data_IF_151623978033
#
_entry.id   IF_151623978033
#
_cell.length_a   1.000
_cell.length_b   1.000
_cell.length_c   1.000
_cell.angle_alpha   90.00
_cell.angle_beta   90.00
_cell.angle_gamma   90.00
#
_symmetry.space_group_name_H-M   'P 1'
#
loop_
_entity.id
_entity.type
_entity.pdbx_description
1 polymer ?
#
# COMPACT_ATOMS: atom_id res chain seq x y z
N UNK A 1 11.52 -35.08 2.63
CA UNK A 1 11.13 -33.98 3.74
C UNK A 1 10.91 -32.58 2.76
N UNK A 2 10.13 -31.97 2.45
CA UNK A 2 10.24 -30.39 2.21
C UNK A 2 9.86 -29.80 3.12
N UNK A 3 10.79 -28.60 3.91
CA UNK A 3 11.42 -27.81 4.82
C UNK A 3 11.25 -26.52 3.71
N UNK A 4 10.17 -26.18 3.96
CA UNK A 4 9.93 -24.82 4.26
C UNK A 4 10.43 -23.59 4.32
N UNK A 5 10.40 -22.96 3.02
CA UNK A 5 11.40 -21.98 2.48
C UNK A 5 10.91 -20.49 3.56
N UNK A 6 11.85 -19.73 4.10
CA UNK A 6 11.40 -18.29 4.50
C UNK A 6 12.42 -17.69 3.69
N UNK A 7 11.52 -16.31 3.69
CA UNK A 7 11.94 -14.81 3.43
C UNK A 7 12.84 -15.08 2.26
N UNK A 8 11.54 -15.02 1.05
CA UNK A 8 11.48 -13.57 -0.12
C UNK A 8 10.04 -12.73 -0.22
N UNK A 9 9.36 -12.42 1.15
CA UNK A 9 8.67 -11.45 1.03
C UNK A 9 8.80 -10.18 1.75
N UNK A 10 10.38 -10.05 2.02
CA UNK A 10 10.52 -9.05 3.09
C UNK A 10 11.12 -7.58 2.13
N UNK A 11 11.67 -8.06 1.18
CA UNK A 11 12.31 -7.33 0.34
C UNK A 11 11.38 -7.11 -1.00
N UNK A 12 10.27 -6.66 -0.90
CA UNK A 12 9.56 -5.68 -1.65
C UNK A 12 9.83 -4.14 -1.06
N UNK A 13 11.12 -3.71 -1.83
CA UNK A 13 12.21 -3.08 -1.39
C UNK A 13 11.87 -1.70 -0.75
N UNK A 14 12.05 -1.60 0.46
CA UNK A 14 11.85 -0.05 0.76
C UNK A 14 12.32 1.12 -0.32
N UNK A 15 13.00 0.55 -1.03
CA UNK A 15 13.38 1.40 -2.72
C UNK A 15 12.43 1.82 -3.02
N UNK A 16 11.65 0.74 -3.45
CA UNK A 16 10.08 0.86 -4.13
C UNK A 16 9.04 1.80 -3.06
N UNK A 17 8.88 1.81 -2.37
CA UNK A 17 7.95 2.99 -0.91
C UNK A 17 8.83 3.92 -1.34
N UNK A 18 10.00 4.33 -1.53
CA UNK A 18 10.88 5.85 -1.48
C UNK A 18 10.37 6.20 -2.77
N UNK A 19 10.49 5.73 -4.01
CA UNK A 19 10.52 6.28 -5.47
C UNK A 19 9.03 6.61 -4.69
N UNK A 20 8.24 5.56 -4.43
CA UNK A 20 6.50 5.90 -4.81
C UNK A 20 5.79 7.01 -3.74
N UNK A 21 6.64 6.93 -2.82
CA UNK A 21 6.03 8.04 -1.64
C UNK A 21 6.54 9.53 -2.58
N UNK A 22 7.75 9.76 -3.58
CA UNK A 22 8.09 10.82 -3.73
C UNK A 22 7.21 10.96 -4.74
N UNK A 23 7.23 10.04 -5.87
CA UNK A 23 5.91 10.33 -6.45
C UNK A 23 4.53 10.90 -5.82
N UNK A 24 4.13 10.56 -5.21
CA UNK A 24 2.99 11.06 -4.43
C UNK A 24 2.77 12.39 -4.11
N UNK A 25 4.36 12.71 -3.16
CA UNK A 25 4.62 14.02 -2.65
C UNK A 25 4.26 14.83 -3.96
N UNK A 26 4.96 14.47 -4.76
CA UNK A 26 5.36 15.48 -6.16
C UNK A 26 3.72 15.79 -6.76
N UNK A 27 2.59 14.42 -6.68
CA UNK A 27 1.50 14.83 -6.78
C UNK A 27 0.51 15.49 -5.75
N UNK A 28 1.08 15.74 -4.84
CA UNK A 28 0.94 16.96 -3.18
C UNK A 28 -0.31 15.94 -2.97
N UNK A 29 0.05 14.71 -2.88
CA UNK A 29 -1.09 13.96 -1.76
C UNK A 29 -0.14 13.60 -0.38
N UNK A 30 -1.27 14.10 0.77
CA UNK A 30 -0.77 13.63 1.87
C UNK A 30 -1.65 12.77 2.95
N UNK A 31 -2.04 12.38 2.41
CA UNK A 31 -3.18 10.98 2.80
C UNK A 31 -4.14 10.43 2.17
N UNK A 32 -3.67 8.61 1.94
CA UNK A 32 -3.96 8.19 0.68
C UNK A 32 -4.59 6.86 1.21
N UNK A 33 -5.60 6.40 0.47
CA UNK A 33 -6.44 5.04 0.79
C UNK A 33 -5.64 3.56 -0.25
N UNK A 34 -4.91 2.68 0.20
CA UNK A 34 -4.93 1.80 -0.55
C UNK A 34 -5.03 0.62 -0.93
N UNK A 35 -5.18 0.75 -2.51
CA UNK A 35 -6.54 -0.33 -3.13
C UNK A 35 -5.32 -1.85 -2.84
N UNK A 36 -5.35 -2.56 -1.98
CA UNK A 36 -4.61 -3.44 -1.20
C UNK A 36 -4.61 -4.05 -0.26
N UNK A 37 -4.46 -5.66 -0.30
CA UNK A 37 -5.33 -6.12 1.04
C UNK A 37 -4.16 -6.06 2.56
N UNK A 38 -4.71 -5.74 3.36
CA UNK A 38 -4.13 -4.93 4.36
C UNK A 38 -3.28 -5.56 4.82
N UNK A 39 -1.82 -5.31 5.05
CA UNK A 39 -0.11 -5.60 4.83
C UNK A 39 0.57 -4.60 6.26
N UNK A 40 1.08 -5.29 7.23
CA UNK A 40 2.07 -4.63 7.80
C UNK A 40 3.21 -4.04 7.10
N UNK A 41 2.87 -2.56 6.87
CA UNK A 41 3.54 -1.54 6.08
C UNK A 41 4.31 -0.95 7.01
N UNK A 42 5.72 -0.45 6.81
CA UNK A 42 6.71 0.36 7.27
C UNK A 42 5.70 1.98 7.46
N UNK A 43 6.62 2.97 8.36
CA UNK A 43 5.85 4.01 8.57
C UNK A 43 6.39 5.02 6.87
N UNK A 44 5.36 5.67 6.60
CA UNK A 44 5.55 6.78 5.42
C UNK A 44 5.53 8.11 6.14
N UNK A 45 5.89 8.68 7.41
CA UNK A 45 5.76 9.41 7.66
C UNK A 45 6.79 10.82 7.32
N UNK A 46 7.87 9.99 7.74
CA UNK A 46 9.19 10.72 7.02
C UNK A 46 9.44 11.35 5.28
N UNK A 47 8.11 11.04 4.61
CA UNK A 47 7.63 11.32 3.32
C UNK A 47 6.67 12.48 3.06
N UNK A 48 6.39 12.60 4.42
CA UNK A 48 4.83 13.56 4.29
C UNK A 48 3.72 13.14 4.14
N UNK A 49 3.44 11.62 4.18
CA UNK A 49 2.58 11.04 3.50
C UNK A 49 1.38 9.76 4.87
N UNK A 50 0.57 9.84 4.65
CA UNK A 50 -0.13 9.25 5.83
C UNK A 50 -0.94 8.31 4.71
N UNK A 51 -0.94 6.66 5.11
CA UNK A 51 -2.09 5.54 5.09
C UNK A 51 -3.07 5.66 5.59
N UNK A 52 -4.50 6.14 5.18
CA UNK A 52 -5.80 6.39 5.87
C UNK A 52 -6.55 5.17 6.28
N UNK A 53 -5.99 3.89 4.97
CA UNK A 53 -6.48 2.84 5.07
C UNK A 53 -6.50 2.38 3.78
N UNK A 54 -6.89 0.97 3.79
CA UNK A 54 -7.30 0.07 2.61
C UNK A 54 -8.89 0.35 1.97
N UNK A 55 -8.78 -0.02 0.82
CA UNK A 55 -10.27 -0.08 -0.32
C UNK A 55 -9.93 -1.42 -0.64
N UNK A 56 -11.25 -2.23 -0.32
CA UNK A 56 -10.77 -3.35 -1.15
C UNK A 56 -11.66 -3.37 -2.46
N UNK A 57 -10.51 -4.04 -3.61
CA UNK A 57 -10.74 -3.64 -4.60
C UNK A 57 -12.44 -4.62 -4.73
N UNK A 58 -12.48 -5.40 -4.05
CA UNK A 58 -14.05 -6.05 -4.13
C UNK A 58 -15.20 -5.57 -3.76
N UNK A 59 -14.95 -4.49 -2.89
CA UNK A 59 -16.22 -3.09 -2.94
C UNK A 59 -17.19 -2.78 -4.14
N UNK A 60 -16.12 -2.78 -5.26
CA UNK A 60 -16.50 -1.69 -6.31
C UNK A 60 -17.50 -2.85 -7.33
N UNK A 61 -18.89 -2.65 -6.27
CA UNK A 61 -20.01 -3.38 -7.42
C UNK A 61 -20.89 -2.32 -7.47
N UNK A 62 -20.82 -1.09 -8.87
CA UNK A 62 -21.88 0.02 -8.33
C UNK A 62 -23.09 -0.91 -9.55
N UNK A 63 -23.94 -1.56 -8.54
CA UNK A 63 -25.20 -1.55 -8.84
C UNK A 63 -26.34 -1.48 -8.11
N UNK A 64 -27.10 -1.27 -7.97
CA UNK A 64 -27.87 -0.29 -8.87
C UNK A 64 -29.29 0.41 -7.79
N UNK A 65 -29.69 1.52 -6.99
CA UNK A 65 -30.53 2.25 -6.77
C UNK A 65 -31.88 2.06 -7.90
N UNK A 66 -32.58 1.44 -7.04
CA UNK A 66 -34.38 1.13 -7.57
C UNK A 66 -35.11 2.29 -6.79
#
# INVERSE_FOLDING_TARGET
AVADQPAAETRMDLRNYGIGAQILRDLNVGKMRLLARPRKMPSMAGFGLEVTGYDDLSAASPASPR
#
